data_IF_881574143519
#
_entry.id   IF_881574143519
#
_cell.length_a   1.000
_cell.length_b   1.000
_cell.length_c   1.000
_cell.angle_alpha   90.00
_cell.angle_beta   90.00
_cell.angle_gamma   90.00
#
_symmetry.space_group_name_H-M   'P 1'
#
loop_
_entity.id
_entity.type
_entity.pdbx_description
1 polymer ?
#
# COMPACT_ATOMS: atom_id res chain seq x y z
N UNK A 1 -0.09 -0.45 32.50
CA UNK A 1 0.12 -0.87 31.65
C UNK A 1 -0.51 0.03 30.08
N UNK A 2 0.14 1.19 29.24
CA UNK A 2 -0.79 1.61 28.04
C UNK A 2 -0.87 0.43 26.51
N UNK A 3 -1.62 0.05 26.38
CA UNK A 3 -1.57 -0.80 25.29
C UNK A 3 -0.41 0.02 23.73
N UNK A 4 0.34 -0.37 23.17
CA UNK A 4 1.18 0.47 22.31
C UNK A 4 0.50 -0.07 20.86
N UNK A 5 -1.02 -0.50 20.53
CA UNK A 5 -1.24 -1.17 19.70
C UNK A 5 -2.03 -0.23 18.58
N UNK A 6 -2.66 0.51 19.09
CA UNK A 6 -3.65 1.82 18.99
C UNK A 6 -2.79 3.05 17.73
N UNK A 7 -1.76 3.55 18.23
CA UNK A 7 -0.83 4.56 18.04
C UNK A 7 0.05 3.71 16.23
N UNK A 8 0.67 2.61 16.49
CA UNK A 8 1.73 2.26 15.86
C UNK A 8 0.48 1.49 14.15
N UNK A 9 -0.48 1.19 14.30
CA UNK A 9 -1.67 0.59 13.51
C UNK A 9 -2.14 1.58 12.60
N UNK A 10 -2.59 2.52 13.37
CA UNK A 10 -3.21 3.95 12.77
C UNK A 10 -1.59 4.32 11.91
N UNK A 11 -0.81 4.84 11.88
CA UNK A 11 0.40 4.98 11.63
C UNK A 11 0.70 4.28 10.50
N UNK A 12 0.54 2.94 10.35
CA UNK A 12 0.93 2.27 9.27
C UNK A 12 -0.35 1.77 7.93
N UNK A 13 -1.33 1.71 8.23
CA UNK A 13 -2.43 2.53 7.21
C UNK A 13 -2.48 3.42 6.85
N UNK A 14 -1.92 4.79 7.66
CA UNK A 14 -2.10 5.95 6.88
C UNK A 14 -0.45 6.19 5.91
N UNK A 15 0.26 5.42 5.98
CA UNK A 15 1.39 4.92 5.13
C UNK A 15 1.03 4.50 3.72
N UNK A 16 0.56 3.39 3.95
CA UNK A 16 -0.08 2.83 2.62
C UNK A 16 -0.94 3.66 1.58
N UNK A 17 -1.77 4.23 2.66
CA UNK A 17 -2.81 5.08 1.67
C UNK A 17 -2.38 6.75 1.36
N UNK A 18 -0.82 6.57 1.75
CA UNK A 18 -0.30 7.93 1.82
C UNK A 18 0.55 7.29 0.26
N UNK A 19 1.21 6.23 -0.17
CA UNK A 19 1.82 5.60 -0.97
C UNK A 19 0.88 5.49 -2.26
N UNK A 20 -0.36 5.06 -2.02
CA UNK A 20 -1.53 4.37 -2.89
C UNK A 20 -1.52 5.61 -3.55
N UNK A 21 -1.84 6.87 -3.04
CA UNK A 21 -2.61 8.43 -3.92
C UNK A 21 -0.83 8.70 -4.42
N UNK A 22 -0.08 8.25 -3.97
CA UNK A 22 1.15 8.69 -4.64
C UNK A 22 1.33 8.63 -5.87
N UNK A 23 1.18 7.25 -5.72
CA UNK A 23 0.96 6.63 -7.07
C UNK A 23 -0.01 6.69 -8.44
N UNK A 24 -1.32 6.62 -7.58
CA UNK A 24 -2.23 7.58 -8.33
C UNK A 24 -1.91 8.75 -8.86
N UNK A 25 -1.43 9.68 -8.47
CA UNK A 25 -0.73 10.63 -8.82
C UNK A 25 0.09 10.98 -10.07
N UNK A 26 0.91 9.82 -9.51
CA UNK A 26 2.23 10.12 -10.66
C UNK A 26 1.29 9.19 -12.02
N UNK A 27 0.85 8.25 -11.80
CA UNK A 27 -0.03 7.82 -13.40
C UNK A 27 -0.83 9.01 -13.85
N UNK A 28 -1.93 9.82 -12.89
CA UNK A 28 -2.60 10.89 -13.63
C UNK A 28 -1.50 11.75 -14.13
N UNK A 29 -0.39 12.25 -13.80
CA UNK A 29 0.44 12.53 -14.62
C UNK A 29 1.21 12.20 -15.69
N UNK A 30 1.41 10.73 -15.56
CA UNK A 30 1.94 10.27 -16.94
C UNK A 30 1.14 9.94 -17.85
N UNK A 31 -0.06 9.95 -17.51
CA UNK A 31 -1.30 9.91 -18.36
C UNK A 31 -1.39 11.36 -19.09
N UNK A 32 -1.29 12.69 -18.59
CA UNK A 32 -1.15 13.99 -19.04
C UNK A 32 0.06 14.13 -20.45
N UNK A 33 0.91 13.68 -19.66
CA UNK A 33 2.24 14.29 -20.11
C UNK A 33 2.21 13.47 -21.73
N UNK A 34 1.67 11.83 -21.65
CA UNK A 34 1.45 10.80 -22.60
C UNK A 34 1.01 11.77 -23.42
N UNK A 35 -0.34 12.27 -23.37
CA UNK A 35 -1.23 12.62 -24.36
C UNK A 35 -0.92 14.02 -24.78
N UNK A 36 0.13 15.11 -24.28
CA UNK A 36 1.25 15.89 -24.49
C UNK A 36 2.06 15.64 -25.69
N UNK A 37 2.56 14.61 -25.60
CA UNK A 37 3.53 13.85 -26.35
C UNK A 37 2.67 13.04 -27.56
N UNK A 38 1.47 12.95 -27.57
CA UNK A 38 0.93 12.07 -28.50
C UNK A 38 0.59 13.08 -29.74
N UNK A 39 0.01 14.39 -28.67
CA UNK A 39 -0.58 15.67 -29.70
C UNK A 39 0.91 16.21 -30.58
N UNK A 40 2.64 16.29 -29.87
CA UNK A 40 3.84 16.35 -30.87
C UNK A 40 3.66 15.69 -31.89
N UNK A 41 3.62 14.18 -31.27
CA UNK A 41 4.05 13.18 -32.45
C UNK A 41 3.31 13.46 -33.76
N UNK A 42 1.95 13.72 -33.58
CA UNK A 42 0.98 14.01 -34.68
C UNK A 42 1.16 15.21 -35.93
N UNK A 43 1.80 16.28 -34.85
CA UNK A 43 2.08 17.34 -35.50
C UNK A 43 3.52 17.52 -35.94
N UNK A 44 3.75 15.94 -35.58
CA UNK A 44 5.70 16.28 -36.26
C UNK A 44 5.48 15.05 -37.47
N UNK A 45 4.56 14.40 -37.40
CA UNK A 45 4.06 13.47 -38.47
C UNK A 45 3.64 14.00 -39.58
N UNK A 46 2.84 15.17 -39.49
CA UNK A 46 1.97 15.74 -40.33
C UNK A 46 3.35 16.64 -41.21
N UNK A 47 3.85 17.57 -40.83
CA UNK A 47 4.84 18.56 -41.06
C UNK A 47 6.24 18.10 -41.56
N UNK A 48 6.75 16.41 -41.24
CA UNK A 48 8.07 16.05 -41.17
C UNK A 48 7.95 14.49 -41.90
N UNK A 49 7.10 14.10 -43.16
CA UNK A 49 7.05 12.83 -43.96
C UNK A 49 8.49 12.12 -44.41
N UNK A 50 9.57 13.20 -44.38
CA UNK A 50 10.61 12.30 -44.73
C UNK A 50 11.63 11.34 -43.94
N UNK A 51 12.60 10.41 -44.00
CA UNK A 51 13.22 9.62 -43.21
C UNK A 51 13.54 10.19 -41.87
N UNK A 52 13.84 11.15 -41.52
CA UNK A 52 13.77 11.96 -40.17
C UNK A 52 12.71 11.88 -39.14
N UNK A 53 11.38 12.22 -40.30
CA UNK A 53 10.18 12.12 -39.48
C UNK A 53 9.71 10.96 -38.94
N UNK A 54 10.09 9.82 -39.83
CA UNK A 54 9.84 8.30 -39.43
C UNK A 54 10.65 7.62 -38.25
N UNK A 55 12.02 8.14 -38.11
CA UNK A 55 12.83 7.98 -37.17
C UNK A 55 12.82 8.37 -36.08
N UNK A 56 11.78 9.84 -35.91
CA UNK A 56 11.53 10.48 -34.60
C UNK A 56 10.26 9.67 -34.14
N UNK A 57 9.08 9.64 -35.63
CA UNK A 57 7.90 8.70 -34.99
C UNK A 57 7.73 6.96 -34.22
N UNK A 58 9.73 6.41 -34.24
CA UNK A 58 9.64 5.37 -33.56
C UNK A 58 10.39 5.73 -32.19
N UNK A 59 10.82 6.48 -32.08
CA UNK A 59 11.25 7.49 -30.66
C UNK A 59 10.07 7.50 -29.78
N UNK A 60 9.18 8.55 -30.59
CA UNK A 60 8.33 8.66 -29.76
C UNK A 60 7.04 7.14 -29.35
N UNK A 61 7.04 6.51 -30.28
CA UNK A 61 6.38 5.28 -30.08
C UNK A 61 6.76 4.41 -29.38
N UNK A 62 8.80 4.46 -28.79
CA UNK A 62 8.84 3.66 -28.11
C UNK A 62 8.95 4.27 -26.50
N UNK A 63 9.11 5.73 -26.83
CA UNK A 63 8.67 6.59 -25.01
C UNK A 63 7.24 5.85 -24.87
N UNK A 64 6.20 6.21 -25.64
CA UNK A 64 4.76 5.89 -25.54
C UNK A 64 4.44 4.48 -24.76
N UNK A 65 5.39 3.59 -25.45
CA UNK A 65 5.36 2.22 -24.88
C UNK A 65 5.73 1.59 -23.38
N UNK A 66 6.99 2.41 -23.20
CA UNK A 66 7.40 2.80 -21.99
C UNK A 66 6.53 3.32 -20.76
N UNK A 67 5.92 4.45 -21.08
CA UNK A 67 5.25 4.80 -19.98
C UNK A 67 3.91 4.14 -20.04
N UNK A 68 3.35 3.28 -20.58
CA UNK A 68 2.48 2.40 -20.74
C UNK A 68 2.70 0.98 -19.55
N UNK A 69 4.18 0.52 -19.79
CA UNK A 69 5.15 -0.38 -18.85
C UNK A 69 5.06 0.52 -17.47
N UNK A 70 5.37 1.63 -17.50
CA UNK A 70 5.43 2.37 -15.64
C UNK A 70 4.20 2.59 -15.18
N UNK A 71 2.91 2.73 -16.12
CA UNK A 71 1.75 3.17 -15.69
C UNK A 71 1.14 1.42 -15.28
N UNK A 72 1.67 0.41 -15.41
CA UNK A 72 0.59 -0.62 -15.29
C UNK A 72 1.92 -1.27 -14.13
N UNK A 73 3.01 -0.83 -14.34
CA UNK A 73 3.69 -1.29 -12.80
C UNK A 73 3.74 -0.73 -11.94
N UNK A 74 3.29 0.81 -11.71
CA UNK A 74 2.39 1.69 -10.69
C UNK A 74 0.79 0.62 -10.31
N UNK A 75 0.32 0.40 -11.19
CA UNK A 75 -0.91 -0.35 -10.61
C UNK A 75 -0.81 -1.58 -9.94
N UNK A 76 0.28 -2.44 -10.43
CA UNK A 76 0.58 -3.69 -9.68
C UNK A 76 1.12 -3.13 -8.29
N UNK A 77 1.58 -2.17 -8.08
CA UNK A 77 2.01 -1.43 -6.89
C UNK A 77 0.60 -1.16 -5.82
N UNK A 78 0.07 -0.67 -6.42
CA UNK A 78 -1.05 0.12 -5.73
C UNK A 78 -1.97 -1.23 -5.41
N UNK A 79 -1.84 -2.38 -6.23
CA UNK A 79 -2.83 -3.53 -5.78
C UNK A 79 -1.92 -4.26 -4.89
N UNK A 80 -0.48 -4.51 -5.08
CA UNK A 80 -0.10 -4.92 -3.79
C UNK A 80 0.32 -4.25 -2.41
N UNK A 81 -0.07 -3.10 -2.21
CA UNK A 81 -0.19 -2.24 -1.53
C UNK A 81 -1.33 -2.81 -0.72
N UNK A 82 -2.93 -2.64 -1.73
CA UNK A 82 -3.75 -2.60 -1.12
C UNK A 82 -4.29 -4.20 -0.38
N UNK A 83 -3.25 -5.35 -1.28
CA UNK A 83 -3.32 -6.32 -0.71
C UNK A 83 -2.51 -6.82 0.69
N UNK A 84 -1.60 -6.03 1.05
CA UNK A 84 -0.77 -5.95 2.04
C UNK A 84 -1.25 -5.14 3.26
N UNK A 85 -1.98 -3.86 2.99
CA UNK A 85 -3.12 -3.48 4.24
C UNK A 85 -4.07 -4.47 4.53
N UNK A 86 -4.51 -5.03 4.18
CA UNK A 86 -5.42 -5.89 4.07
C UNK A 86 -5.86 -7.02 5.08
N UNK A 87 -4.16 -7.64 4.52
CA UNK A 87 -3.49 -8.76 5.06
C UNK A 87 -2.57 -8.16 6.54
N UNK A 88 -2.40 -7.10 6.73
CA UNK A 88 -1.60 -6.50 8.21
C UNK A 88 -3.37 -6.38 8.91
N UNK A 89 -4.05 -5.95 8.65
CA UNK A 89 -5.22 -5.68 9.21
C UNK A 89 -5.53 -6.65 9.82
N UNK A 90 -5.61 -7.83 8.93
CA UNK A 90 -6.46 -9.24 9.61
C UNK A 90 -5.67 -9.51 10.32
N UNK A 91 -3.94 -9.84 10.23
CA UNK A 91 -3.27 -10.38 11.16
C UNK A 91 -3.14 -9.58 12.87
N UNK A 92 -3.49 -8.28 12.39
CA UNK A 92 -3.53 -7.44 13.17
C UNK A 92 -4.78 -7.89 14.50
N UNK A 93 -6.25 -8.20 13.62
CA UNK A 93 -7.28 -8.53 14.69
C UNK A 93 -7.55 -9.66 15.09
N UNK A 94 -6.50 -10.92 14.21
CA UNK A 94 -6.48 -12.17 14.94
C UNK A 94 -5.64 -11.90 16.14
N UNK A 95 -4.04 -11.40 16.30
CA UNK A 95 -3.46 -11.02 17.43
C UNK A 95 -4.28 -10.53 18.34
N UNK A 96 -4.94 -9.57 18.21
CA UNK A 96 -5.88 -8.70 19.24
C UNK A 96 -7.07 -9.76 20.04
N UNK A 97 -7.35 -10.38 19.35
CA UNK A 97 -8.17 -11.49 19.75
C UNK A 97 -7.85 -12.33 20.58
N UNK A 98 -6.54 -12.88 20.32
CA UNK A 98 -5.30 -13.71 21.15
C UNK A 98 -4.64 -13.05 22.47
N UNK A 99 -4.74 -12.47 21.79
CA UNK A 99 -4.29 -10.94 23.47
C UNK A 99 -5.34 -10.77 24.40
N UNK A 100 -6.50 -10.56 23.75
CA UNK A 100 -7.38 -10.80 24.61
C UNK A 100 -8.24 -11.84 25.30
N UNK A 101 -8.08 -13.17 25.06
CA UNK A 101 -7.96 -14.55 25.30
C UNK A 101 -7.20 -14.88 26.26
N UNK A 102 -6.29 -14.33 26.02
CA UNK A 102 -5.25 -14.71 26.62
C UNK A 102 -4.58 -14.20 27.68
N UNK A 103 -4.99 -12.71 27.89
CA UNK A 103 -5.26 -11.71 28.92
C UNK A 103 -6.48 -11.94 29.99
N UNK A 104 -7.25 -12.82 29.45
CA UNK A 104 -8.51 -13.00 29.97
C UNK A 104 -7.63 -14.43 30.76
N UNK A 105 -7.21 -15.22 30.42
CA UNK A 105 -6.90 -16.63 31.11
C UNK A 105 -5.84 -15.88 32.01
N UNK A 106 -4.77 -15.25 31.66
CA UNK A 106 -4.31 -14.67 32.92
C UNK A 106 -4.99 -13.94 34.22
N UNK A 107 -6.26 -13.26 33.99
CA UNK A 107 -6.89 -12.94 35.23
C UNK A 107 -7.27 -13.80 36.11
N UNK A 108 -8.10 -15.00 35.08
CA UNK A 108 -8.70 -16.38 36.18
C UNK A 108 -7.67 -16.75 37.05
N UNK A 109 -6.08 -17.07 35.93
CA UNK A 109 -5.22 -17.52 36.86
C UNK A 109 -4.39 -16.74 38.18
N UNK A 110 -4.79 -15.78 38.22
CA UNK A 110 -4.19 -14.96 39.40
C UNK A 110 -5.27 -15.00 40.32
N UNK A 111 -6.66 -14.86 40.40
CA UNK A 111 -7.77 -14.79 41.34
C UNK A 111 -7.75 -16.30 41.89
N UNK A 112 -7.23 -17.21 41.47
CA UNK A 112 -7.21 -18.81 41.87
C UNK A 112 -5.97 -19.28 42.55
N UNK A 113 -5.00 -18.43 42.30
CA UNK A 113 -4.07 -18.63 43.19
C UNK A 113 -3.71 -17.61 44.13
N UNK A 114 -4.28 -16.83 44.42
CA UNK A 114 -4.70 -15.85 45.21
C UNK A 114 -5.28 -16.70 46.51
N UNK A 115 -6.75 -16.77 45.99
CA UNK A 115 -7.95 -17.38 47.04
C UNK A 115 -7.17 -18.96 47.60
N UNK A 116 -5.81 -19.53 46.40
CA UNK A 116 -5.34 -20.88 46.88
C UNK A 116 -3.98 -20.86 48.22
N UNK A 117 -3.62 -19.42 47.94
CA UNK A 117 -2.44 -18.82 48.66
C UNK A 117 -3.11 -18.59 49.92
N UNK A 118 -4.42 -17.79 49.81
CA UNK A 118 -5.34 -17.44 51.64
C UNK A 118 -5.56 -18.74 52.15
N UNK A 119 -6.24 -19.68 51.51
CA UNK A 119 -6.62 -21.12 52.16
C UNK A 119 -5.37 -21.26 52.71
N UNK A 120 -4.19 -21.70 52.03
CA UNK A 120 -3.29 -22.60 52.66
C UNK A 120 -1.99 -21.43 53.86
N UNK A 121 -2.58 -20.25 53.73
CA UNK A 121 -1.88 -19.19 54.66
C UNK A 121 -2.58 -19.19 55.74
N UNK A 122 -3.99 -19.39 56.03
CA UNK A 122 -4.57 -19.16 57.43
C UNK A 122 -4.32 -18.28 58.32
N UNK A 123 -4.83 -17.05 57.90
CA UNK A 123 -5.36 -16.30 58.55
C UNK A 123 -6.71 -15.77 58.47
#
# INVERSE_FOLDING_TARGET
MSTPSGTQQQSSSATYDMAIRSLETARSNMTRIQGQVETAKATLQTNYQGPDGHAYARVMETWLSEVDRIKRTCEAMENQLGFSMQASNSAQAGAMEEVVAGGKLTAFGNDVQNDAYNAMSGV
#
